data_IF_959852666836
#
_entry.id   IF_959852666836
#
_cell.length_a   1.000
_cell.length_b   1.000
_cell.length_c   1.000
_cell.angle_alpha   90.00
_cell.angle_beta   90.00
_cell.angle_gamma   90.00
#
_symmetry.space_group_name_H-M   'P 1'
#
loop_
_entity.id
_entity.type
_entity.pdbx_description
1 polymer ?
#
# COMPACT_ATOMS: atom_id res chain seq x y z
N UNK A 1 -29.97 13.87 -14.58
CA UNK A 1 -29.04 14.43 -13.38
C UNK A 1 -27.79 14.98 -13.42
N UNK A 2 -27.36 16.24 -14.44
CA UNK A 2 -26.08 16.86 -15.00
C UNK A 2 -25.34 17.38 -13.56
N UNK A 3 -23.75 17.00 -13.96
CA UNK A 3 -23.13 18.32 -13.35
C UNK A 3 -21.59 17.55 -13.69
N UNK A 4 -21.17 16.73 -14.38
CA UNK A 4 -19.35 17.05 -14.35
C UNK A 4 -19.28 17.68 -14.84
N UNK A 5 -18.56 19.23 -13.75
CA UNK A 5 -18.16 20.69 -13.94
C UNK A 5 -17.06 20.37 -14.82
N UNK A 6 -16.92 20.92 -16.01
CA UNK A 6 -15.61 21.27 -16.43
C UNK A 6 -15.77 22.68 -16.71
N UNK A 7 -15.32 23.51 -15.36
CA UNK A 7 -15.01 24.48 -16.11
C UNK A 7 -12.80 25.06 -15.56
N UNK A 8 -12.92 25.21 -17.29
CA UNK A 8 -11.47 26.34 -17.23
C UNK A 8 -11.54 27.41 -17.08
N UNK A 9 -10.49 27.92 -16.13
CA UNK A 9 -9.83 28.99 -15.72
C UNK A 9 -8.72 29.31 -15.68
N UNK A 10 -8.07 29.79 -16.81
CA UNK A 10 -6.43 30.11 -17.14
C UNK A 10 -6.73 31.46 -16.38
N UNK A 11 -5.53 31.82 -14.99
CA UNK A 11 -5.32 32.97 -14.80
C UNK A 11 -3.85 32.51 -13.92
N UNK A 12 -2.81 33.48 -14.78
CA UNK A 12 -1.53 33.26 -14.53
C UNK A 12 -0.84 33.92 -13.24
N UNK A 13 -0.06 33.26 -12.74
CA UNK A 13 0.96 33.93 -11.61
C UNK A 13 1.07 34.16 -10.25
N UNK A 14 1.12 33.30 -9.35
CA UNK A 14 1.61 33.35 -7.92
C UNK A 14 2.61 32.12 -7.58
N UNK A 15 4.34 32.04 -7.85
CA UNK A 15 4.70 31.62 -7.22
C UNK A 15 5.06 31.53 -6.35
N UNK A 16 4.23 31.04 -5.33
CA UNK A 16 4.50 30.56 -3.94
C UNK A 16 5.00 29.51 -3.70
N UNK A 17 5.86 29.10 -3.22
CA UNK A 17 6.84 27.83 -3.25
C UNK A 17 6.26 26.41 -2.74
N UNK A 18 5.71 25.89 -4.40
CA UNK A 18 4.71 24.81 -4.44
C UNK A 18 5.88 23.48 -4.26
N UNK A 19 6.00 22.82 -3.33
CA UNK A 19 5.68 21.69 -2.31
C UNK A 19 4.75 21.33 -3.05
N UNK A 20 4.28 21.09 -4.11
CA UNK A 20 3.35 19.78 -4.12
C UNK A 20 3.01 18.96 -3.27
N UNK A 21 2.25 19.35 -2.36
CA UNK A 21 1.74 18.33 -1.40
C UNK A 21 1.69 16.80 -2.36
N UNK A 22 3.21 15.80 -1.70
CA UNK A 22 2.89 14.54 -2.86
C UNK A 22 1.74 13.76 -2.56
N UNK A 23 0.63 13.59 -1.19
CA UNK A 23 -0.48 13.85 -1.27
C UNK A 23 -1.37 14.12 -1.87
N UNK A 24 -1.63 15.41 -2.17
CA UNK A 24 -2.49 15.76 -3.19
C UNK A 24 -2.34 15.42 -4.51
N UNK A 25 -1.06 14.84 -4.89
CA UNK A 25 -0.28 14.49 -6.14
C UNK A 25 -1.12 13.43 -6.15
N UNK A 26 -0.61 12.53 -4.99
CA UNK A 26 -1.38 10.78 -5.41
C UNK A 26 -2.82 10.56 -5.14
N UNK A 27 -3.62 11.83 -4.50
CA UNK A 27 -5.28 11.47 -4.52
C UNK A 27 -5.62 11.81 -6.01
N UNK A 28 -4.99 13.11 -6.62
CA UNK A 28 -5.54 13.14 -8.26
C UNK A 28 -4.89 12.10 -8.98
N UNK A 29 -4.33 11.25 -8.52
CA UNK A 29 -4.19 9.93 -9.82
C UNK A 29 -5.68 9.28 -9.97
N UNK A 30 -6.03 8.54 -11.65
CA UNK A 30 -6.65 7.84 -11.63
C UNK A 30 -6.38 6.55 -11.10
N UNK A 31 -7.88 5.95 -10.53
CA UNK A 31 -7.93 4.89 -9.64
C UNK A 31 -6.73 3.81 -9.96
N UNK A 32 -6.61 3.43 -11.46
CA UNK A 32 -5.99 2.38 -11.61
C UNK A 32 -4.17 2.35 -11.65
N UNK A 33 -3.58 3.96 -11.68
CA UNK A 33 -2.32 4.12 -11.09
C UNK A 33 -1.97 4.53 -9.95
N UNK A 34 -3.06 4.56 -8.95
CA UNK A 34 -3.12 5.04 -7.38
C UNK A 34 -3.16 3.82 -6.99
N UNK A 35 -3.97 2.39 -7.73
CA UNK A 35 -4.01 1.37 -6.55
C UNK A 35 -3.07 0.44 -7.09
N UNK A 36 -2.32 0.82 -8.43
CA UNK A 36 -0.95 -0.08 -8.43
C UNK A 36 0.66 0.35 -7.82
N UNK A 37 0.54 1.74 -7.46
CA UNK A 37 1.25 2.19 -6.84
C UNK A 37 1.15 1.85 -5.36
N UNK A 38 0.06 1.59 -4.64
CA UNK A 38 -0.30 1.34 -3.34
C UNK A 38 0.15 0.17 -3.14
N UNK A 39 -0.19 -0.85 -4.54
CA UNK A 39 -0.08 -2.66 -4.56
C UNK A 39 1.78 -2.61 -4.57
N UNK A 40 2.30 -1.98 -4.82
CA UNK A 40 3.81 -2.02 -5.01
C UNK A 40 4.09 -1.73 -3.42
N UNK A 41 3.70 -0.48 -3.00
CA UNK A 41 4.43 -0.26 -1.68
C UNK A 41 3.78 -0.94 -0.56
N UNK A 42 2.62 -1.73 -0.87
CA UNK A 42 2.31 -2.80 0.19
C UNK A 42 2.79 -4.23 -0.20
N UNK A 43 2.84 -4.59 -0.97
CA UNK A 43 4.50 -6.10 -1.47
C UNK A 43 5.39 -5.41 -0.85
N UNK A 44 6.77 -4.07 -0.92
CA UNK A 44 8.04 -3.79 -0.12
C UNK A 44 7.60 -3.98 1.41
N UNK A 45 6.47 -3.38 1.89
CA UNK A 45 5.96 -3.68 3.40
C UNK A 45 5.73 -5.35 3.68
N UNK A 46 4.99 -5.82 3.17
CA UNK A 46 4.65 -7.17 3.16
C UNK A 46 6.32 -8.08 3.48
N UNK A 47 6.65 -7.38 2.78
CA UNK A 47 8.53 -8.35 2.78
C UNK A 47 9.40 -7.92 3.63
N UNK A 48 9.10 -6.60 4.30
CA UNK A 48 9.63 -6.26 5.43
C UNK A 48 8.73 -6.36 6.65
N UNK A 49 7.88 -6.81 7.03
CA UNK A 49 7.01 -7.65 8.02
C UNK A 49 7.29 -9.10 8.12
N UNK A 50 7.36 -9.89 6.76
CA UNK A 50 7.86 -10.86 7.18
C UNK A 50 9.37 -11.52 7.34
N UNK A 51 10.08 -10.52 7.01
CA UNK A 51 11.75 -10.58 7.44
C UNK A 51 11.79 -10.50 8.84
N UNK A 52 11.04 -9.42 9.53
CA UNK A 52 10.96 -9.46 11.11
C UNK A 52 10.37 -9.98 11.61
N UNK A 53 9.26 -10.64 11.31
CA UNK A 53 8.14 -11.17 12.47
C UNK A 53 8.64 -12.55 12.30
N UNK A 54 9.33 -13.08 11.30
CA UNK A 54 9.36 -14.63 10.90
C UNK A 54 10.71 -15.29 10.52
N UNK A 55 11.93 -13.70 9.44
CA UNK A 55 13.05 -14.28 9.36
C UNK A 55 13.85 -13.86 10.35
N UNK A 56 13.92 -12.90 10.89
CA UNK A 56 15.28 -12.10 12.14
C UNK A 56 14.80 -13.17 13.26
N UNK A 57 13.92 -13.53 13.86
CA UNK A 57 13.05 -14.38 14.75
C UNK A 57 13.58 -15.78 14.69
N UNK A 58 14.26 -16.36 13.38
CA UNK A 58 14.75 -17.52 13.46
C UNK A 58 13.44 -18.29 13.36
N UNK A 59 12.38 -18.14 13.00
CA UNK A 59 10.81 -18.75 13.15
C UNK A 59 10.40 -19.18 14.83
N UNK A 60 11.50 -18.14 15.41
CA UNK A 60 10.92 -18.65 16.72
C UNK A 60 10.00 -17.64 17.22
N UNK A 61 8.59 -18.60 17.18
CA UNK A 61 7.22 -17.70 17.81
C UNK A 61 6.96 -17.58 19.15
N UNK A 62 7.13 -16.10 19.71
CA UNK A 62 7.06 -15.79 21.23
C UNK A 62 5.34 -15.53 21.13
N UNK A 63 4.65 -14.82 20.45
CA UNK A 63 3.15 -14.29 19.77
C UNK A 63 2.65 -14.88 19.02
N UNK A 64 1.46 -15.77 19.43
CA UNK A 64 0.86 -16.69 18.02
C UNK A 64 -0.45 -15.60 18.12
N UNK A 65 -0.61 -14.52 18.29
CA UNK A 65 -2.23 -13.75 18.84
C UNK A 65 -2.00 -13.31 17.25
N UNK A 66 -3.38 -12.74 16.66
CA UNK A 66 -3.37 -11.50 15.43
C UNK A 66 -3.10 -10.57 15.29
N UNK A 67 -2.89 -9.81 16.44
CA UNK A 67 -2.76 -8.13 16.69
C UNK A 67 -1.49 -7.78 17.06
N UNK A 68 -0.78 -8.83 17.39
CA UNK A 68 0.57 -8.44 17.35
C UNK A 68 2.01 -9.86 17.43
N UNK A 69 1.10 -10.55 16.74
CA UNK A 69 1.98 -11.76 17.06
C UNK A 69 1.81 -12.24 15.30
N UNK A 70 2.14 -13.26 15.20
CA UNK A 70 2.94 -14.20 13.85
C UNK A 70 1.66 -14.67 13.07
N UNK A 71 0.54 -15.00 13.52
CA UNK A 71 -0.70 -14.86 13.01
C UNK A 71 -1.59 -13.80 12.09
N UNK A 72 -1.17 -12.68 12.48
CA UNK A 72 -1.29 -11.45 12.23
C UNK A 72 -0.26 -11.40 10.54
N UNK A 73 0.75 -11.79 10.24
CA UNK A 73 1.69 -12.27 9.53
C UNK A 73 1.26 -13.25 8.58
N UNK A 74 0.57 -14.17 9.02
CA UNK A 74 -0.34 -15.36 8.09
C UNK A 74 -1.33 -14.79 7.40
N UNK A 75 -1.84 -13.86 8.24
CA UNK A 75 -3.53 -13.42 7.74
C UNK A 75 -2.58 -12.32 6.54
N UNK A 76 -1.70 -11.63 6.45
CA UNK A 76 -0.93 -10.35 5.67
C UNK A 76 -0.79 -11.44 4.67
N UNK A 77 -0.40 -12.43 4.58
CA UNK A 77 0.40 -13.09 3.25
C UNK A 77 -0.77 -14.16 2.64
N UNK A 78 -2.10 -14.27 3.31
CA UNK A 78 -2.67 -14.89 2.64
C UNK A 78 -3.64 -14.04 2.05
N UNK A 79 -4.00 -12.94 2.83
CA UNK A 79 -4.32 -11.26 1.91
C UNK A 79 -4.05 -11.16 0.48
N UNK A 80 -2.65 -11.05 0.70
CA UNK A 80 -1.68 -11.20 -0.43
C UNK A 80 -1.54 -11.71 -1.43
N UNK A 81 -2.25 -13.25 -1.11
CA UNK A 81 -2.17 -14.34 -2.21
C UNK A 81 -3.61 -13.90 -3.15
N UNK A 82 -4.66 -13.57 -1.96
CA UNK A 82 -5.80 -13.32 -2.83
C UNK A 82 -5.43 -12.47 -4.29
N UNK A 83 -4.47 -11.60 -3.76
CA UNK A 83 -4.75 -10.29 -4.77
C UNK A 83 -3.41 -10.56 -5.86
N UNK A 84 -2.43 -11.12 -5.43
CA UNK A 84 -1.24 -11.78 -6.58
C UNK A 84 -1.85 -12.68 -7.13
N UNK A 85 -2.02 -13.72 -6.12
CA UNK A 85 -2.52 -15.32 -6.61
C UNK A 85 -0.61 -15.83 -6.41
N UNK A 86 0.46 -15.44 -6.02
CA UNK A 86 1.39 -15.70 -5.86
C UNK A 86 1.69 -16.94 -4.18
N UNK A 87 1.46 -18.64 -5.34
CA UNK A 87 1.62 -19.67 -4.41
C UNK A 87 2.92 -19.22 -3.65
N UNK A 88 3.94 -18.90 -3.38
CA UNK A 88 5.31 -18.37 -2.06
C UNK A 88 4.62 -18.01 -1.46
N UNK A 89 3.58 -17.27 -1.29
CA UNK A 89 3.04 -16.27 -0.02
C UNK A 89 2.60 -17.75 0.81
N UNK A 90 1.99 -18.64 0.12
CA UNK A 90 1.21 -20.04 0.99
C UNK A 90 2.40 -21.04 1.56
N UNK A 91 3.56 -20.49 0.96
CA UNK A 91 4.26 -22.30 1.34
C UNK A 91 5.78 -21.33 2.21
N UNK A 92 5.75 -20.39 2.65
CA UNK A 92 6.56 -19.78 3.88
C UNK A 92 7.46 -20.62 4.82
#
# INVERSE_FOLDING_TARGET
MSNLVQEKATVPGIDDGKQQDSLKTLLSLPYPTFAEKLKRAALDLKETVVVETWGFTGQKVKDNSLYTGTLGTAFLLLKSYHVTNNKSDLHL
#
